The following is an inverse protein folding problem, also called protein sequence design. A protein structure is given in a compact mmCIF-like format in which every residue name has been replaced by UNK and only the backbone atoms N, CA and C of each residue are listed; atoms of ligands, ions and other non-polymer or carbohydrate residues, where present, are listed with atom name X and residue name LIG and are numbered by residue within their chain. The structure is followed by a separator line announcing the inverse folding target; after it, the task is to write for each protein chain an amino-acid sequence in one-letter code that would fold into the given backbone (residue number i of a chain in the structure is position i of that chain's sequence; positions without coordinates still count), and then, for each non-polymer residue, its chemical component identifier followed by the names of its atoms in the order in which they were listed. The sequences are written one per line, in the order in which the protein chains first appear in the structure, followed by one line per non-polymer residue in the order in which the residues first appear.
data_IF_286782129187
#
_entry.id   IF_286782129187
#
_cell.length_a   1.000
_cell.length_b   1.000
_cell.length_c   1.000
_cell.angle_alpha   90.00
_cell.angle_beta   90.00
_cell.angle_gamma   90.00
#
_symmetry.space_group_name_H-M   'P 1'
#
loop_
_entity.id
_entity.type
_entity.pdbx_description
1 polymer ?
#
# COMPACT_ATOMS: atom_id res chain seq x y z
N UNK A 1 23.20 55.92 17.72
CA UNK A 1 22.56 55.00 18.51
C UNK A 1 20.87 55.46 18.82
N UNK A 2 20.06 54.83 18.43
CA UNK A 2 18.90 54.90 19.05
C UNK A 2 18.60 53.44 19.35
N UNK A 3 18.77 53.11 20.64
CA UNK A 3 18.49 51.90 21.33
C UNK A 3 17.23 52.46 22.00
N UNK A 4 16.20 52.18 21.59
CA UNK A 4 15.02 52.61 21.77
C UNK A 4 14.79 50.94 23.05
N UNK A 5 14.49 51.66 24.36
CA UNK A 5 14.47 50.87 25.59
C UNK A 5 12.68 50.36 24.90
N UNK A 6 12.76 48.67 24.88
CA UNK A 6 11.72 47.85 24.80
C UNK A 6 11.39 47.68 25.59
N UNK A 7 10.08 48.33 26.25
CA UNK A 7 9.01 48.40 27.98
C UNK A 7 8.96 47.23 28.69
N UNK A 8 9.35 46.97 29.47
CA UNK A 8 9.08 45.79 30.07
C UNK A 8 7.93 45.02 29.78
N UNK A 9 6.64 46.26 29.47
CA UNK A 9 5.30 45.99 29.50
C UNK A 9 5.60 45.67 28.21
N UNK A 10 6.07 45.70 26.90
CA UNK A 10 5.55 45.22 25.34
C UNK A 10 5.87 43.10 25.85
N UNK A 11 7.04 43.53 26.12
CA UNK A 11 7.92 42.10 26.19
C UNK A 11 6.78 40.99 26.56
N UNK A 12 6.09 41.20 28.18
CA UNK A 12 5.42 40.46 28.17
C UNK A 12 4.03 39.54 27.33
N UNK A 13 3.25 40.40 26.27
CA UNK A 13 2.45 40.16 25.17
C UNK A 13 2.97 39.60 23.97
N UNK A 14 4.33 39.59 24.10
CA UNK A 14 5.28 39.06 22.58
C UNK A 14 5.34 38.22 23.07
N UNK A 15 5.96 37.95 24.22
CA UNK A 15 6.35 36.66 24.71
C UNK A 15 5.31 35.49 24.80
N UNK A 16 3.88 36.34 25.55
CA UNK A 16 3.13 35.42 25.60
C UNK A 16 2.20 34.83 23.94
N UNK A 17 2.37 35.87 23.13
CA UNK A 17 2.00 35.48 21.57
C UNK A 17 3.41 34.37 20.77
N UNK A 18 4.35 34.86 20.88
CA UNK A 18 5.02 33.55 20.68
C UNK A 18 5.17 32.24 21.34
N UNK A 19 4.85 32.36 22.67
CA UNK A 19 4.92 31.02 23.12
C UNK A 19 3.51 30.32 22.51
N UNK A 20 2.31 31.01 22.62
CA UNK A 20 1.33 30.54 21.79
C UNK A 20 1.12 29.86 20.30
N UNK A 21 2.05 31.21 19.72
CA UNK A 21 2.20 30.28 18.60
C UNK A 21 3.65 28.83 18.31
N UNK A 22 3.90 28.86 19.13
CA UNK A 22 5.20 27.85 19.71
C UNK A 22 4.44 26.62 19.86
N UNK A 23 3.49 26.69 20.82
CA UNK A 23 2.66 25.82 21.07
C UNK A 23 1.58 25.56 20.23
N UNK A 24 1.14 26.17 19.04
CA UNK A 24 0.31 25.95 17.81
C UNK A 24 1.23 25.19 16.92
N UNK A 25 2.55 25.60 16.93
CA UNK A 25 3.18 24.98 15.76
C UNK A 25 3.64 23.92 16.62
N UNK A 26 4.08 23.92 17.50
CA UNK A 26 4.48 21.52 17.66
C UNK A 26 3.00 21.22 18.89
N UNK A 27 1.94 21.63 18.53
CA UNK A 27 0.38 20.74 18.26
C UNK A 27 0.07 19.86 17.63
N UNK A 28 0.38 20.07 16.46
CA UNK A 28 0.81 19.29 14.92
C UNK A 28 1.21 17.78 15.60
N UNK A 29 2.83 18.17 16.42
CA UNK A 29 3.94 16.74 16.48
C UNK A 29 3.69 16.20 17.40
N UNK A 30 2.25 16.56 18.53
CA UNK A 30 2.10 15.64 19.61
C UNK A 30 0.57 15.41 19.42
N UNK A 31 0.09 16.19 18.75
CA UNK A 31 -1.72 15.33 18.47
C UNK A 31 -1.65 14.70 17.17
N UNK A 32 -1.09 13.36 17.03
CA UNK A 32 -1.48 12.63 15.89
C UNK A 32 -3.41 12.95 15.62
N UNK A 33 -3.94 13.29 14.63
CA UNK A 33 -5.19 12.82 14.27
C UNK A 33 -6.14 14.56 13.94
N UNK A 34 -5.92 15.87 14.70
CA UNK A 34 -6.51 17.26 14.67
C UNK A 34 -6.36 16.80 13.18
N UNK A 35 -7.89 17.69 12.35
CA UNK A 35 -7.71 17.99 11.24
C UNK A 35 -7.33 19.41 11.04
N UNK A 36 -6.60 19.70 9.99
CA UNK A 36 -6.10 21.41 9.67
C UNK A 36 -7.78 22.26 9.80
N UNK A 37 -8.48 21.93 9.68
CA UNK A 37 -10.23 22.91 10.11
C UNK A 37 -9.87 22.71 11.91
N UNK A 38 -9.82 22.10 12.22
CA UNK A 38 -9.91 21.93 13.62
C UNK A 38 -8.79 22.74 14.21
N UNK A 39 -7.88 22.74 13.90
CA UNK A 39 -7.18 23.80 13.95
C UNK A 39 -7.43 24.84 14.09
N UNK A 40 -7.60 25.22 12.24
CA UNK A 40 -7.90 26.87 12.28
C UNK A 40 -9.14 27.24 13.08
N UNK A 41 -10.08 26.22 13.89
CA UNK A 41 -11.16 26.93 14.81
C UNK A 41 -10.74 26.91 15.84
N UNK A 42 -9.34 26.54 16.45
CA UNK A 42 -9.03 26.51 17.57
C UNK A 42 -7.93 28.12 17.72
N UNK A 43 -7.32 27.93 16.76
CA UNK A 43 -6.57 29.24 16.62
C UNK A 43 -6.95 30.46 16.29
N UNK A 44 -8.08 30.52 15.47
CA UNK A 44 -8.65 31.47 15.32
C UNK A 44 -9.47 32.70 16.49
N UNK A 45 -9.77 32.12 16.76
CA UNK A 45 -10.52 33.15 18.08
C UNK A 45 -9.39 33.82 19.18
N UNK A 46 -8.32 32.60 19.32
CA UNK A 46 -7.03 33.93 20.00
C UNK A 46 -6.35 34.80 19.38
N UNK A 47 -5.60 34.48 17.54
CA UNK A 47 -5.74 35.69 16.89
C UNK A 47 -6.61 36.62 16.99
N UNK A 48 -7.62 36.62 16.81
CA UNK A 48 -9.51 37.63 16.56
C UNK A 48 -9.10 38.05 17.97
N UNK A 49 -9.25 37.62 19.48
CA UNK A 49 -9.00 37.89 20.52
C UNK A 49 -8.27 38.76 20.82
N UNK A 50 -6.53 39.06 20.46
CA UNK A 50 -5.49 39.14 20.18
C UNK A 50 -5.45 40.63 19.33
N UNK A 51 -6.13 40.89 18.37
CA UNK A 51 -6.13 41.71 17.37
C UNK A 51 -7.11 42.61 17.89
N UNK A 52 -8.70 42.51 18.44
CA UNK A 52 -9.37 42.89 19.05
C UNK A 52 -9.21 43.75 20.34
N UNK A 53 -8.03 43.52 21.07
CA UNK A 53 -7.57 43.72 22.08
C UNK A 53 -6.83 45.18 21.79
N UNK A 54 -5.76 44.69 20.37
CA UNK A 54 -4.79 45.19 20.03
C UNK A 54 -5.28 46.97 19.72
N UNK A 55 -6.70 46.61 18.89
CA UNK A 55 -7.22 47.78 18.08
C UNK A 55 -7.73 48.68 19.46
N UNK A 56 -8.34 47.77 20.49
CA UNK A 56 -9.61 48.72 21.72
C UNK A 56 -8.38 49.62 22.33
N UNK A 57 -7.08 49.53 22.63
CA UNK A 57 -6.52 50.18 23.39
C UNK A 57 -5.33 50.94 22.20
N UNK A 58 -5.71 51.58 21.27
CA UNK A 58 -4.77 52.14 20.38
C UNK A 58 -3.50 51.83 20.09
N UNK A 59 -2.69 51.05 21.08
CA UNK A 59 -1.47 50.36 20.64
C UNK A 59 -1.25 49.98 19.38
N UNK A 60 -0.18 51.11 19.08
CA UNK A 60 0.49 50.40 17.84
C UNK A 60 1.34 48.87 18.05
N UNK A 61 0.86 48.21 17.08
CA UNK A 61 1.37 46.89 17.20
C UNK A 61 3.15 47.21 16.66
N UNK A 62 3.94 46.70 17.31
CA UNK A 62 5.74 46.75 17.18
C UNK A 62 5.38 45.87 15.79
N UNK A 63 6.10 46.74 14.60
CA UNK A 63 5.93 46.16 13.59
C UNK A 63 7.02 44.78 13.66
N UNK A 64 8.02 44.41 14.41
CA UNK A 64 8.30 42.90 15.27
C UNK A 64 7.72 42.23 15.22
N UNK A 65 6.48 42.46 15.84
CA UNK A 65 5.41 41.26 16.16
C UNK A 65 4.05 40.85 14.63
N UNK A 66 4.25 41.86 13.80
CA UNK A 66 3.76 41.67 12.48
C UNK A 66 4.61 40.50 11.73
N UNK A 67 5.42 40.57 11.97
CA UNK A 67 7.06 39.95 11.08
C UNK A 67 7.27 38.74 11.46
N UNK A 68 7.30 38.48 12.87
CA UNK A 68 6.90 37.26 13.76
C UNK A 68 5.56 36.50 12.98
N UNK A 69 4.51 37.01 13.59
CA UNK A 69 2.92 36.36 13.15
C UNK A 69 3.40 35.84 11.37
N UNK A 70 3.87 36.59 10.55
CA UNK A 70 4.12 36.53 9.09
C UNK A 70 5.26 34.83 8.98
N UNK A 71 6.18 35.19 9.45
CA UNK A 71 6.73 34.11 9.64
C UNK A 71 6.28 32.87 9.69
N UNK A 72 5.42 32.71 11.14
CA UNK A 72 4.83 31.99 11.66
C UNK A 72 3.85 31.48 10.51
N UNK A 73 3.05 32.32 9.97
CA UNK A 73 1.50 31.64 8.74
C UNK A 73 2.76 31.00 7.81
N UNK A 74 3.98 32.18 7.81
CA UNK A 74 4.56 31.41 6.06
C UNK A 74 5.19 30.15 6.43
N UNK A 75 6.08 29.82 7.90
CA UNK A 75 6.64 28.30 8.31
C UNK A 75 5.56 27.50 8.65
N UNK A 76 4.72 27.68 9.57
CA UNK A 76 3.23 26.48 9.40
C UNK A 76 2.74 26.33 7.61
N UNK A 77 2.83 27.32 7.00
CA UNK A 77 2.59 26.74 5.62
C UNK A 77 3.25 25.97 4.66
N UNK A 78 4.72 26.67 5.05
CA UNK A 78 5.72 25.47 4.61
C UNK A 78 6.22 24.44 4.98
N UNK A 79 5.73 24.28 6.68
CA UNK A 79 5.27 22.45 7.46
C UNK A 79 4.14 21.72 6.79
N UNK A 80 3.51 22.48 6.48
CA UNK A 80 1.67 22.08 5.84
C UNK A 80 2.13 21.91 4.28
N UNK A 81 2.62 22.81 3.63
CA UNK A 81 3.31 22.05 2.42
C UNK A 81 4.32 21.15 1.80
N UNK A 82 5.27 20.50 3.57
CA UNK A 82 6.24 19.86 3.54
C UNK A 82 5.02 18.28 4.03
N UNK A 83 4.69 18.43 4.70
CA UNK A 83 3.80 17.50 5.24
C UNK A 83 2.33 16.69 4.01
N UNK A 84 2.01 17.56 3.43
CA UNK A 84 0.67 17.49 2.47
C UNK A 84 1.85 16.71 0.90
N UNK A 85 2.92 16.36 1.37
CA UNK A 85 3.25 15.84 -0.11
C UNK A 85 4.16 14.30 0.06
N UNK A 86 4.28 13.90 1.58
CA UNK A 86 4.95 12.60 1.93
C UNK A 86 3.97 11.41 1.81
N UNK A 87 2.35 11.44 1.01
CA UNK A 87 1.84 10.37 0.84
C UNK A 87 2.29 9.96 -1.04
N UNK A 88 2.84 8.62 -0.39
CA UNK A 88 2.68 8.26 -1.74
C UNK A 88 1.64 7.97 -2.85
N UNK A 89 1.37 9.17 -3.67
CA UNK A 89 0.49 9.45 -3.93
C UNK A 89 0.30 9.45 -5.82
N UNK A 90 1.39 8.60 -6.53
CA UNK A 90 0.92 9.08 -7.69
C UNK A 90 1.04 7.98 -8.80
N UNK A 91 -0.28 7.30 -9.44
CA UNK A 91 0.07 6.54 -10.65
C UNK A 91 0.38 7.54 -11.58
N UNK A 92 1.73 6.88 -12.88
CA UNK A 92 2.05 7.35 -13.31
C UNK A 92 1.41 6.20 -14.91
N UNK A 93 1.21 7.26 -15.79
CA UNK A 93 0.91 6.65 -16.60
C UNK A 93 1.86 7.40 -17.92
N UNK A 94 2.65 6.10 -18.37
CA UNK A 94 3.82 7.11 -19.51
C UNK A 94 2.70 6.49 -21.23
N UNK A 95 3.67 7.34 -22.36
CA UNK A 95 3.13 7.34 -23.73
C UNK A 95 3.19 5.89 -23.87
N UNK A 96 1.87 5.59 -24.56
CA UNK A 96 2.03 4.44 -25.18
C UNK A 96 2.50 4.17 -26.87
N UNK A 97 2.96 3.08 -26.55
CA UNK A 97 3.94 2.55 -28.20
C UNK A 97 3.38 3.18 -29.23
N UNK A 98 3.69 3.54 -29.97
CA UNK A 98 2.56 3.61 -31.18
C UNK A 98 2.05 5.63 -31.56
N UNK A 99 1.42 6.01 -29.96
CA UNK A 99 0.76 6.98 -29.55
C UNK A 99 1.37 8.28 -29.76
N UNK A 100 1.98 8.88 -31.11
CA UNK A 100 3.19 9.70 -31.52
C UNK A 100 2.36 10.96 -31.06
N UNK A 101 0.83 11.17 -31.34
CA UNK A 101 0.16 12.25 -30.82
C UNK A 101 -0.30 12.68 -29.26
N UNK A 102 0.09 11.02 -28.26
CA UNK A 102 0.01 10.96 -27.18
C UNK A 102 -1.89 10.94 -26.63
N UNK A 103 -2.36 10.91 -27.99
CA UNK A 103 -4.13 10.91 -27.81
C UNK A 103 -4.72 9.80 -26.72
N UNK A 104 -4.08 8.44 -27.61
CA UNK A 104 -4.65 7.82 -26.50
C UNK A 104 -4.00 7.61 -25.08
N UNK A 105 -2.98 7.73 -24.85
CA UNK A 105 -2.26 7.85 -23.21
C UNK A 105 -3.19 8.87 -23.22
N UNK A 106 -3.61 10.66 -23.28
CA UNK A 106 -4.11 11.38 -22.97
C UNK A 106 -5.77 11.13 -22.52
N UNK A 107 -6.81 10.12 -23.46
CA UNK A 107 -7.76 10.00 -23.03
C UNK A 107 -7.71 8.64 -22.07
N UNK A 108 -6.81 7.30 -21.89
CA UNK A 108 -6.58 6.76 -20.91
C UNK A 108 -6.20 7.43 -19.62
N UNK A 109 -5.51 8.19 -19.98
CA UNK A 109 -5.34 9.32 -18.60
C UNK A 109 -6.36 9.87 -17.84
N UNK A 110 -7.31 10.32 -18.41
CA UNK A 110 -8.32 11.46 -18.38
C UNK A 110 -9.28 10.32 -17.73
N UNK A 111 -9.47 8.80 -18.66
CA UNK A 111 -10.89 7.88 -17.71
C UNK A 111 -10.06 7.15 -16.36
N UNK A 112 -8.66 7.03 -16.38
CA UNK A 112 -8.46 6.79 -14.99
C UNK A 112 -8.76 7.94 -13.64
N UNK A 113 -8.11 9.26 -14.43
CA UNK A 113 -9.17 10.41 -13.50
C UNK A 113 -10.54 10.61 -12.92
N UNK A 114 -11.39 10.52 -14.25
CA UNK A 114 -12.70 10.15 -13.72
C UNK A 114 -13.38 9.07 -12.98
N UNK A 115 -12.78 8.01 -13.41
CA UNK A 115 -12.99 6.55 -12.59
C UNK A 115 -12.53 6.70 -11.18
N UNK A 116 -11.68 7.53 -10.88
CA UNK A 116 -10.75 8.06 -9.18
C UNK A 116 -12.00 9.04 -8.79
N UNK A 117 -12.13 9.95 -9.50
CA UNK A 117 -13.25 11.00 -9.00
C UNK A 117 -14.52 10.38 -8.49
N UNK A 118 -15.03 9.03 -9.47
CA UNK A 118 -16.78 8.86 -9.11
C UNK A 118 -15.94 7.43 -7.24
N UNK A 119 -15.00 7.23 -7.48
CA UNK A 119 -14.45 6.34 -6.53
C UNK A 119 -14.62 7.88 -4.88
N UNK A 120 -13.42 8.77 -5.71
CA UNK A 120 -13.71 9.63 -4.31
C UNK A 120 -15.27 10.04 -3.66
N UNK A 121 -16.02 10.02 -4.34
CA UNK A 121 -17.20 10.54 -4.12
C UNK A 121 -17.71 9.04 -3.26
N UNK A 122 -17.62 8.09 -3.40
CA UNK A 122 -18.23 7.04 -2.55
C UNK A 122 -16.98 6.68 -1.70
N UNK A 123 -16.04 7.37 -1.33
CA UNK A 123 -14.75 6.87 -0.23
C UNK A 123 -13.97 8.63 -0.47
N UNK A 124 -14.40 9.30 0.60
CA UNK A 124 -13.58 10.96 0.74
C UNK A 124 -12.22 10.78 0.85
N UNK A 125 -11.61 9.30 1.53
CA UNK A 125 -10.14 9.87 1.62
C UNK A 125 -9.66 10.16 0.32
N UNK A 126 -9.97 10.10 -0.46
CA UNK A 126 -9.16 9.14 -1.93
C UNK A 126 -9.40 10.79 -3.16
N UNK A 127 -9.87 11.92 -2.78
CA UNK A 127 -9.66 12.91 -3.14
C UNK A 127 -8.61 13.70 -3.56
N UNK A 128 -7.08 12.98 -3.11
CA UNK A 128 -5.73 14.14 -3.36
C UNK A 128 -5.03 12.89 -4.31
N UNK A 129 -5.73 11.79 -4.79
CA UNK A 129 -5.12 10.69 -6.00
C UNK A 129 -4.93 11.28 -7.63
N UNK A 130 -3.98 11.27 -7.60
CA UNK A 130 -3.96 12.00 -9.19
C UNK A 130 -3.28 10.74 -10.19
N UNK A 131 -3.54 11.18 -11.31
CA UNK A 131 -2.34 10.43 -12.16
C UNK A 131 -1.55 11.79 -12.82
N UNK A 132 -0.30 10.89 -13.30
CA UNK A 132 0.60 11.81 -13.47
C UNK A 132 0.86 11.32 -14.88
N UNK A 133 1.32 12.05 -16.14
CA UNK A 133 1.81 11.93 -17.17
C UNK A 133 3.22 11.99 -16.94
N UNK A 134 4.00 10.98 -18.03
CA UNK A 134 5.09 10.93 -17.75
C UNK A 134 5.78 11.17 -19.95
N UNK A 135 6.43 11.41 -19.81
CA UNK A 135 6.91 11.55 -21.57
C UNK A 135 7.64 10.40 -21.57
N UNK A 136 7.88 9.25 -22.23
CA UNK A 136 8.86 8.10 -21.31
C UNK A 136 7.84 7.17 -22.53
N UNK A 137 8.79 6.84 -23.45
CA UNK A 137 8.29 5.20 -24.23
C UNK A 137 8.85 4.30 -23.62
N UNK A 138 8.63 3.57 -22.53
CA UNK A 138 8.96 2.20 -21.31
C UNK A 138 8.69 1.45 -22.47
N UNK A 139 9.39 0.55 -22.63
CA UNK A 139 9.33 -1.27 -23.57
C UNK A 139 10.05 -1.99 -22.33
N UNK A 140 9.95 -1.81 -20.99
CA UNK A 140 10.48 -2.94 -20.13
C UNK A 140 10.31 -2.59 -18.70
N UNK A 141 10.12 -3.52 -17.92
CA UNK A 141 10.25 -3.70 -16.35
C UNK A 141 10.86 -3.19 -15.63
N UNK A 142 12.52 -3.37 -16.49
CA UNK A 142 13.24 -2.58 -15.77
C UNK A 142 13.44 -1.12 -15.86
N UNK A 143 13.08 -0.64 -16.91
CA UNK A 143 13.25 0.62 -16.89
C UNK A 143 12.07 1.28 -16.18
N UNK A 144 10.77 0.69 -15.97
CA UNK A 144 9.18 0.92 -15.42
C UNK A 144 9.75 0.65 -13.56
N UNK A 145 10.96 -0.33 -13.51
CA UNK A 145 11.51 -0.19 -12.00
C UNK A 145 12.49 0.75 -11.12
N UNK A 146 13.23 0.99 -12.42
CA UNK A 146 14.30 2.40 -12.35
C UNK A 146 13.56 3.83 -11.75
N UNK A 147 12.31 3.75 -12.97
CA UNK A 147 11.61 5.60 -12.78
C UNK A 147 10.45 4.74 -11.12
N UNK A 148 10.15 3.97 -10.83
CA UNK A 148 9.55 4.29 -9.39
C UNK A 148 10.50 3.95 -8.55
N UNK A 149 11.69 3.72 -8.76
CA UNK A 149 13.22 3.77 -7.67
C UNK A 149 13.36 5.49 -7.46
N UNK A 150 13.22 5.85 -8.90
CA UNK A 150 13.56 7.46 -8.86
C UNK A 150 12.76 7.92 -8.42
N UNK A 151 11.51 7.81 -8.77
CA UNK A 151 10.62 8.85 -8.02
C UNK A 151 9.60 8.23 -6.66
N UNK A 152 10.27 8.80 -5.52
CA UNK A 152 10.22 8.41 -4.65
C UNK A 152 8.32 8.24 -4.09
N UNK A 153 7.52 9.00 -4.94
CA UNK A 153 5.88 9.03 -4.36
C UNK A 153 5.23 8.36 -5.45
N UNK A 154 5.77 7.70 -6.34
CA UNK A 154 5.04 6.80 -7.24
C UNK A 154 4.63 5.68 -7.16
N UNK A 155 2.98 5.19 -6.86
CA UNK A 155 2.60 3.71 -6.28
C UNK A 155 2.97 2.66 -7.83
N UNK A 156 2.62 3.19 -8.86
CA UNK A 156 2.59 2.31 -9.67
C UNK A 156 2.82 3.05 -10.82
N UNK A 157 3.09 2.66 -11.86
CA UNK A 157 3.76 3.07 -13.37
C UNK A 157 2.83 1.93 -14.05
N UNK A 158 2.30 2.97 -15.54
CA UNK A 158 1.33 2.07 -16.33
C UNK A 158 1.86 2.85 -17.41
N UNK A 159 2.59 1.47 -18.47
CA UNK A 159 3.32 1.39 -20.07
C UNK A 159 2.73 0.09 -20.68
N UNK A 160 3.16 0.40 -21.70
CA UNK A 160 2.12 -0.77 -22.72
C UNK A 160 2.26 -0.32 -24.17
N UNK A 161 1.65 -0.30 -25.04
CA UNK A 161 1.31 -0.31 -26.31
C UNK A 161 -0.60 0.55 -25.77
N UNK A 162 -1.00 -0.03 -27.87
CA UNK A 162 -2.76 0.22 -27.58
C UNK A 162 -3.23 -1.12 -27.53
N UNK A 163 -2.69 -2.20 -27.28
CA UNK A 163 -3.38 -3.14 -27.03
C UNK A 163 -3.19 -3.58 -25.79
N UNK A 164 -2.40 -3.63 -25.01
CA UNK A 164 -1.70 -3.91 -23.98
C UNK A 164 -0.97 -3.02 -23.01
N UNK A 165 -1.24 -3.12 -21.77
CA UNK A 165 -0.54 -2.27 -20.71
C UNK A 165 -0.26 -3.22 -19.20
N UNK A 166 1.42 -2.93 -19.46
CA UNK A 166 1.60 -3.56 -18.09
C UNK A 166 1.69 -2.64 -17.03
N UNK A 167 1.89 -3.11 -16.03
CA UNK A 167 1.46 -2.01 -14.57
C UNK A 167 2.73 -2.75 -13.38
N UNK A 168 3.75 -1.81 -13.48
CA UNK A 168 4.79 -1.69 -12.57
C UNK A 168 4.58 -1.75 -11.11
N UNK A 169 4.51 -2.14 -9.94
CA UNK A 169 4.40 -1.38 -8.88
C UNK A 169 5.54 -1.27 -7.94
N UNK A 170 5.18 -0.27 -6.97
CA UNK A 170 6.33 0.16 -6.19
C UNK A 170 6.65 -0.91 -5.21
N UNK A 171 7.94 -0.76 -4.77
CA UNK A 171 8.28 -2.29 -3.41
C UNK A 171 7.90 -1.75 -2.23
N UNK A 172 7.40 -0.58 -1.84
CA UNK A 172 6.85 -0.42 -0.37
C UNK A 172 5.36 -0.82 -0.44
N UNK A 173 4.58 -1.17 -1.41
CA UNK A 173 3.18 -1.55 -1.39
C UNK A 173 3.70 -2.95 -1.05
N UNK A 174 3.92 -3.41 0.50
CA UNK A 174 4.34 -4.25 1.35
C UNK A 174 2.64 -4.45 1.83
N UNK A 175 2.14 -6.15 1.62
CA UNK A 175 0.78 -5.97 2.07
C UNK A 175 0.73 -7.16 3.01
N UNK A 176 1.81 -7.04 3.97
CA UNK A 176 1.31 -7.75 5.15
C UNK A 176 2.48 -6.65 6.40
N UNK A 177 2.01 -6.39 7.22
CA UNK A 177 3.61 -6.02 8.49
C UNK A 177 4.49 -6.90 8.74
N UNK A 178 5.55 -6.83 9.04
CA UNK A 178 6.35 -7.57 9.27
C UNK A 178 6.76 -7.69 10.91
N UNK A 179 6.46 -6.97 11.84
CA UNK A 179 6.20 -6.33 12.93
C UNK A 179 5.14 -7.03 13.73
N UNK A 180 4.94 -7.01 15.47
CA UNK A 180 4.28 -7.63 15.84
C UNK A 180 4.22 -8.98 15.95
N UNK A 181 2.62 -9.65 16.06
CA UNK A 181 2.03 -11.12 16.25
C UNK A 181 2.04 -12.09 14.54
N UNK A 182 1.98 -11.24 13.73
CA UNK A 182 2.22 -11.34 12.08
C UNK A 182 3.86 -12.04 11.91
N UNK A 183 4.35 -11.56 12.47
CA UNK A 183 6.15 -12.26 12.23
C UNK A 183 6.71 -13.27 13.08
N UNK A 184 5.71 -12.66 14.16
CA UNK A 184 6.25 -14.14 15.03
C UNK A 184 5.29 -15.16 14.53
N UNK A 185 4.06 -15.37 14.12
CA UNK A 185 3.66 -16.51 13.87
C UNK A 185 4.08 -17.30 12.55
N UNK A 186 4.76 -16.12 11.85
CA UNK A 186 5.47 -16.54 10.49
C UNK A 186 6.61 -17.39 11.30
N UNK A 187 7.76 -17.14 11.98
CA UNK A 187 8.74 -17.42 12.58
C UNK A 187 8.41 -18.78 13.21
N UNK A 188 7.18 -18.67 13.74
CA UNK A 188 6.36 -19.87 14.13
C UNK A 188 6.44 -21.40 13.19
N UNK A 189 5.89 -20.52 12.04
CA UNK A 189 5.57 -21.61 11.20
C UNK A 189 7.39 -21.93 10.42
N UNK A 190 7.99 -21.05 10.53
CA UNK A 190 8.78 -21.48 9.19
C UNK A 190 8.91 -20.59 7.94
N UNK A 191 7.96 -20.52 7.43
CA UNK A 191 6.77 -19.66 6.16
C UNK A 191 7.45 -18.38 6.04
N UNK A 192 7.55 -18.19 4.62
CA UNK A 192 7.37 -16.51 4.58
C UNK A 192 6.49 -16.35 2.96
N UNK A 193 5.33 -15.64 3.47
CA UNK A 193 4.35 -15.27 2.46
C UNK A 193 5.12 -14.69 1.12
N UNK A 194 4.87 -14.15 0.06
CA UNK A 194 4.60 -13.48 -0.89
C UNK A 194 4.29 -12.49 -0.76
N UNK A 195 5.34 -11.07 -0.40
CA UNK A 195 4.34 -10.04 0.23
C UNK A 195 4.26 -8.77 -1.11
N UNK A 196 5.23 -8.92 -2.17
CA UNK A 196 5.02 -8.41 -3.89
C UNK A 196 5.58 -8.93 -4.73
N UNK A 197 4.40 -8.87 -5.46
CA UNK A 197 4.36 -9.66 -7.19
C UNK A 197 4.47 -7.58 -7.57
N UNK A 198 5.57 -8.05 -8.47
CA UNK A 198 5.95 -6.27 -9.26
C UNK A 198 5.69 -6.22 -10.28
N UNK A 199 4.77 -6.76 -11.05
CA UNK A 199 3.51 -6.65 -11.66
C UNK A 199 2.68 -7.59 -12.05
N UNK A 200 1.37 -6.29 -13.10
CA UNK A 200 0.66 -7.22 -13.70
C UNK A 200 0.68 -6.37 -15.08
N UNK A 201 -0.05 -7.80 -15.98
CA UNK A 201 -0.33 -6.89 -17.25
C UNK A 201 -1.73 -7.00 -17.37
N UNK A 202 -2.22 -5.98 -18.15
CA UNK A 202 -3.84 -6.05 -18.50
C UNK A 202 -4.07 -5.66 -20.35
N UNK A 203 -5.09 -6.05 -20.87
CA UNK A 203 -5.73 -5.51 -21.96
C UNK A 203 -5.94 -3.88 -22.04
N UNK A 204 -5.58 -3.15 -22.87
CA UNK A 204 -6.02 -1.77 -23.13
C UNK A 204 -7.60 -1.75 -23.58
N UNK A 205 -8.15 -2.80 -23.97
CA UNK A 205 -9.56 -2.41 -24.81
C UNK A 205 -10.46 -3.83 -23.66
N UNK A 206 -11.37 -2.68 -23.49
CA UNK A 206 -12.03 -2.11 -23.34
C UNK A 206 -11.27 -0.61 -22.54
N UNK A 207 -11.25 0.58 -22.94
CA UNK A 207 -10.71 1.42 -22.58
C UNK A 207 -10.79 1.95 -21.41
N UNK A 208 -12.58 2.49 -21.00
CA UNK A 208 -12.73 2.60 -19.82
C UNK A 208 -12.66 1.96 -18.85
N UNK A 209 -12.98 0.50 -18.66
CA UNK A 209 -13.26 -1.05 -18.06
C UNK A 209 -11.92 -1.05 -17.61
N UNK A 210 -10.66 -0.70 -18.06
CA UNK A 210 -9.42 -0.93 -17.94
C UNK A 210 -8.95 0.11 -17.02
N UNK A 211 -9.48 1.66 -17.42
CA UNK A 211 -9.14 2.74 -16.39
C UNK A 211 -10.14 2.62 -15.22
N UNK A 212 -11.29 2.25 -15.09
CA UNK A 212 -11.83 2.05 -14.23
C UNK A 212 -11.41 0.74 -13.30
N UNK A 213 -10.69 -0.10 -13.63
CA UNK A 213 -10.19 -1.46 -12.88
C UNK A 213 -8.60 -0.57 -12.39
N UNK A 214 -7.51 0.26 -13.35
CA UNK A 214 -6.72 0.92 -12.95
C UNK A 214 -6.82 1.51 -11.22
N UNK A 215 -7.79 2.40 -11.42
CA UNK A 215 -8.67 3.50 -10.83
C UNK A 215 -8.80 2.66 -9.30
N UNK A 216 -9.83 1.76 -9.17
CA UNK A 216 -9.84 0.74 -8.12
C UNK A 216 -8.33 0.36 -7.73
N UNK A 217 -8.02 -0.56 -8.84
CA UNK A 217 -6.60 -1.18 -7.85
C UNK A 217 -5.55 -0.08 -6.91
N UNK A 218 -5.64 1.33 -7.97
CA UNK A 218 -4.72 2.08 -7.07
C UNK A 218 -5.12 2.86 -5.99
N UNK A 219 -6.49 2.96 -5.83
CA UNK A 219 -7.58 3.51 -4.74
C UNK A 219 -6.92 2.39 -3.43
N UNK A 220 -7.34 1.29 -4.22
CA UNK A 220 -7.02 0.24 -3.03
C UNK A 220 -5.79 0.09 -2.46
N UNK A 221 -4.51 0.30 -3.01
CA UNK A 221 -3.27 0.07 -2.90
C UNK A 221 -2.72 1.56 -1.90
N UNK A 222 -3.35 2.71 -2.36
CA UNK A 222 -3.07 3.74 -1.75
C UNK A 222 -3.76 3.63 -0.66
N UNK A 223 -4.77 3.11 -0.47
CA UNK A 223 -5.72 3.06 0.87
C UNK A 223 -5.40 2.49 2.03
N UNK A 224 -4.75 1.54 1.98
CA UNK A 224 -4.21 0.65 2.49
C UNK A 224 -2.67 1.20 3.45
N UNK A 225 -2.67 2.41 2.88
CA UNK A 225 -0.99 3.17 3.47
C UNK A 225 -1.88 3.90 4.28
N UNK A 226 -2.97 4.68 4.07
CA UNK A 226 -3.92 5.54 5.28
C UNK A 226 -4.85 4.86 6.57
N UNK A 227 -5.07 3.37 5.72
CA UNK A 227 -5.61 2.73 6.77
C UNK A 227 -5.27 2.26 8.12
N UNK A 228 -4.18 2.48 8.22
CA UNK A 228 -3.74 3.09 9.88
C UNK A 228 -4.91 3.95 10.94
N UNK A 229 -5.72 4.27 10.01
CA UNK A 229 -6.45 5.20 11.05
C UNK A 229 -8.26 4.43 11.12
N UNK A 230 -8.61 3.88 9.80
CA UNK A 230 -9.69 3.05 9.73
C UNK A 230 -9.78 1.40 10.21
N UNK A 231 -10.25 1.95 11.30
CA UNK A 231 -10.13 0.21 12.25
C UNK A 231 -11.06 -0.74 11.83
N UNK A 232 -11.91 -0.52 10.81
CA UNK A 232 -12.36 -1.94 10.22
C UNK A 232 -11.77 -2.03 8.94
N UNK A 233 -11.15 -1.91 8.13
CA UNK A 233 -10.19 -2.04 6.90
C UNK A 233 -11.57 -2.67 6.22
N UNK A 234 -12.99 -2.02 6.05
CA UNK A 234 -14.06 -2.32 5.04
C UNK A 234 -13.69 -1.87 3.72
N UNK A 235 -13.69 -0.29 4.06
CA UNK A 235 -13.63 0.48 2.66
C UNK A 235 -12.15 -0.30 2.09
N UNK A 236 -11.27 -1.10 2.00
CA UNK A 236 -9.79 -1.50 1.05
C UNK A 236 -10.44 -3.22 1.21
N UNK A 237 -11.27 -3.62 1.76
CA UNK A 237 -11.95 -5.22 0.84
C UNK A 237 -12.73 -4.97 0.37
N UNK A 238 -13.78 -3.59 0.42
CA UNK A 238 -14.76 -3.38 -0.69
C UNK A 238 -14.03 -2.97 -2.21
N UNK A 239 -13.00 -2.14 -1.77
CA UNK A 239 -12.54 -2.09 -3.12
C UNK A 239 -11.88 -2.55 -3.72
N UNK A 240 -11.03 -3.60 -3.23
CA UNK A 240 -10.45 -5.19 -4.04
C UNK A 240 -11.58 -5.65 -4.38
N UNK A 241 -12.51 -6.32 -3.31
CA UNK A 241 -13.88 -6.44 -4.64
C UNK A 241 -14.40 -6.37 -5.89
N UNK A 242 -14.24 -4.89 -5.76
CA UNK A 242 -14.86 -3.85 -6.61
C UNK A 242 -14.12 -4.41 -8.02
N UNK A 243 -12.81 -4.03 -7.74
CA UNK A 243 -11.39 -4.35 -8.32
C UNK A 243 -11.33 -5.61 -9.40
N UNK A 244 -11.40 -7.19 -8.15
CA UNK A 244 -11.78 -8.26 -8.66
C UNK A 244 -13.18 -8.50 -9.92
N UNK A 245 -14.12 -7.58 -9.50
CA UNK A 245 -16.07 -7.75 -10.12
C UNK A 245 -15.04 -7.31 -11.30
N UNK A 246 -14.65 -6.23 -11.97
CA UNK A 246 -14.43 -5.69 -12.96
C UNK A 246 -14.63 -6.86 -14.17
N UNK A 247 -15.15 -6.91 -14.49
CA UNK A 247 -15.89 -8.25 -16.08
C UNK A 247 -16.07 -7.24 -17.06
N UNK A 248 -14.80 -7.06 -18.21
CA UNK A 248 -14.75 -6.43 -19.75
C UNK A 248 -14.30 -7.59 -20.71
N UNK A 249 -14.39 -7.63 -22.06
CA UNK A 249 -14.28 -8.67 -23.01
C UNK A 249 -12.79 -8.34 -23.24
N UNK A 250 -11.83 -8.68 -21.86
CA UNK A 250 -10.53 -8.68 -22.35
C UNK A 250 -10.06 -10.22 -22.70
N UNK A 251 -9.37 -10.04 -23.16
CA UNK A 251 -8.32 -11.09 -23.93
C UNK A 251 -7.82 -12.10 -23.01
N UNK A 252 -7.51 -11.76 -21.93
CA UNK A 252 -7.57 -12.76 -20.56
C UNK A 252 -8.21 -12.16 -19.58
N UNK A 253 -8.56 -13.20 -18.05
CA UNK A 253 -8.56 -12.55 -16.75
C UNK A 253 -7.87 -12.54 -15.65
N UNK A 254 -6.47 -12.70 -16.65
CA UNK A 254 -5.03 -12.86 -15.41
C UNK A 254 -5.15 -11.62 -14.45
N UNK A 255 -5.51 -10.08 -14.71
CA UNK A 255 -5.46 -9.23 -14.29
C UNK A 255 -6.58 -9.35 -12.91
N UNK A 256 -7.85 -10.19 -13.16
CA UNK A 256 -8.75 -10.23 -11.86
C UNK A 256 -7.99 -11.25 -10.78
N UNK A 257 -7.08 -11.84 -10.95
CA UNK A 257 -6.14 -12.79 -10.30
C UNK A 257 -5.27 -11.82 -8.83
N UNK A 258 -5.23 -10.12 -9.73
CA UNK A 258 -4.15 -9.47 -8.68
C UNK A 258 -4.72 -9.39 -7.22
N UNK A 259 -6.24 -8.28 -7.66
CA UNK A 259 -6.91 -8.28 -6.58
C UNK A 259 -7.14 -9.14 -5.64
N UNK A 260 -7.65 -10.86 -6.30
CA UNK A 260 -7.88 -11.57 -5.36
C UNK A 260 -6.92 -12.11 -4.86
N UNK A 261 -5.80 -12.20 -5.45
CA UNK A 261 -3.95 -12.39 -4.11
C UNK A 261 -4.39 -11.44 -3.15
N UNK A 262 -4.29 -9.89 -3.86
CA UNK A 262 -4.11 -9.10 -2.43
C UNK A 262 -5.48 -9.24 -1.62
N UNK A 263 -6.39 -9.67 -2.11
CA UNK A 263 -7.46 -9.86 -0.98
C UNK A 263 -7.18 -10.77 0.06
N UNK A 264 -6.58 -12.42 -0.48
CA UNK A 264 -6.27 -13.59 0.08
C UNK A 264 -5.00 -12.89 1.32
N UNK A 265 -4.34 -12.07 0.74
CA UNK A 265 -2.68 -11.30 2.15
C UNK A 265 -3.96 -10.88 3.25
N UNK A 266 -4.80 -9.88 2.79
CA UNK A 266 -5.44 -8.86 3.79
C UNK A 266 -6.03 -9.82 4.85
N UNK A 267 -6.81 -10.80 4.21
CA UNK A 267 -7.26 -11.77 5.25
C UNK A 267 -6.43 -13.14 6.46
N UNK A 268 -5.16 -12.99 5.07
CA UNK A 268 -4.40 -13.95 6.00
C UNK A 268 -3.64 -12.96 6.83
N UNK A 269 -3.21 -11.35 7.16
CA UNK A 269 -2.93 -10.86 7.36
C UNK A 269 -3.77 -10.61 8.67
N UNK A 270 -5.16 -10.60 9.23
CA UNK A 270 -6.21 -10.41 9.58
C UNK A 270 -6.32 -11.82 10.58
N UNK A 271 -5.79 -12.78 10.19
CA UNK A 271 -5.93 -13.80 10.98
C UNK A 271 -5.00 -14.03 11.96
N UNK A 272 -3.73 -13.68 11.14
CA UNK A 272 -2.20 -13.63 12.13
C UNK A 272 -2.13 -12.49 13.27
N UNK A 273 -2.83 -11.30 13.03
CA UNK A 273 -3.34 -10.70 13.53
C UNK A 273 -4.05 -10.29 14.75
N UNK A 274 -5.22 -11.48 14.43
CA UNK A 274 -6.04 -11.85 15.95
C UNK A 274 -5.42 -12.98 16.70
N UNK A 275 -4.13 -13.27 16.11
CA UNK A 275 -3.72 -14.67 17.18
C UNK A 275 -3.81 -15.54 16.79
N UNK A 276 -4.54 -15.56 15.71
CA UNK A 276 -5.23 -16.83 15.71
C UNK A 276 -6.60 -17.44 15.52
N UNK A 277 -7.60 -16.22 16.77
CA UNK A 277 -8.52 -16.63 17.31
C UNK A 277 -9.57 -16.22 16.09
N UNK A 278 -10.11 -15.75 14.76
CA UNK A 278 -10.90 -15.93 13.35
C UNK A 278 -10.14 -17.30 12.69
N UNK A 279 -10.97 -18.32 12.65
CA UNK A 279 -10.07 -18.91 11.85
C UNK A 279 -10.81 -18.99 10.51
N UNK A 280 -12.13 -18.71 10.18
CA UNK A 280 -12.68 -18.09 9.41
C UNK A 280 -11.68 -16.66 8.71
N UNK A 281 -10.93 -16.57 8.58
CA UNK A 281 -10.12 -15.77 7.58
C UNK A 281 -9.20 -16.33 7.08
N UNK A 282 -8.65 -17.47 7.21
CA UNK A 282 -7.74 -18.45 6.53
C UNK A 282 -8.81 -19.13 5.37
N UNK A 283 -10.03 -19.62 5.79
CA UNK A 283 -10.88 -19.89 4.92
C UNK A 283 -11.05 -19.03 3.97
N UNK A 284 -11.66 -17.92 3.89
CA UNK A 284 -11.28 -16.31 3.39
C UNK A 284 -10.51 -16.28 2.41
N UNK A 285 -9.04 -16.31 3.00
CA UNK A 285 -8.11 -16.53 2.26
C UNK A 285 -7.64 -17.40 1.57
N UNK A 286 -8.28 -18.92 1.46
CA UNK A 286 -7.82 -19.85 0.91
C UNK A 286 -8.56 -19.94 0.01
N UNK A 287 -10.12 -19.08 -0.11
CA UNK A 287 -10.94 -18.64 -1.20
C UNK A 287 -10.50 -17.61 -2.08
N UNK A 288 -9.79 -17.00 -1.23
CA UNK A 288 -9.62 -15.69 -2.54
C UNK A 288 -8.06 -16.04 -3.40
N UNK A 289 -7.08 -16.81 -2.97
CA UNK A 289 -6.02 -17.44 -3.37
C UNK A 289 -6.68 -18.56 -4.52
N UNK A 290 -7.98 -19.83 -4.37
CA UNK A 290 -8.54 -20.31 -5.27
C UNK A 290 -9.36 -19.42 -6.53
N UNK A 291 -9.83 -18.13 -5.98
CA UNK A 291 -10.51 -17.51 -7.18
C UNK A 291 -9.45 -16.83 -7.79
N UNK A 292 -8.31 -16.18 -7.35
CA UNK A 292 -6.75 -16.00 -8.16
C UNK A 292 -6.48 -16.74 -8.83
N UNK A 293 -6.04 -17.70 -8.34
CA UNK A 293 -5.31 -19.23 -9.38
C UNK A 293 -6.75 -19.94 -10.45
N UNK A 294 -8.27 -19.56 -10.37
CA UNK A 294 -8.92 -19.87 -11.54
C UNK A 294 -8.85 -18.69 -12.34
N UNK A 295 -8.22 -17.17 -12.16
CA UNK A 295 -8.39 -16.68 -13.55
C UNK A 295 -6.67 -16.64 -13.83
N UNK A 296 -6.13 -17.41 -13.42
CA UNK A 296 -4.48 -17.28 -14.26
C UNK A 296 -4.45 -18.90 -14.53
N UNK A 297 -4.63 -18.59 -16.07
CA UNK A 297 -3.47 -20.05 -17.05
C UNK A 297 -2.06 -20.16 -17.09
N UNK A 298 -1.73 -21.34 -16.81
CA UNK A 298 -0.37 -21.72 -16.84
C UNK A 298 0.21 -20.71 -17.84
N UNK A 299 1.18 -19.59 -17.50
CA UNK A 299 2.42 -18.70 -18.04
C UNK A 299 1.62 -17.04 -17.90
N UNK A 300 0.58 -17.00 -18.01
CA UNK A 300 -0.02 -15.63 -18.03
C UNK A 300 0.93 -14.73 -17.02
N UNK A 301 1.04 -14.82 -15.52
CA UNK A 301 1.73 -14.38 -15.02
C UNK A 301 2.57 -15.18 -13.81
N UNK A 302 3.38 -15.77 -14.49
CA UNK A 302 4.49 -17.09 -13.67
C UNK A 302 4.61 -16.73 -12.04
N UNK A 303 4.98 -15.04 -11.87
CA UNK A 303 4.96 -15.05 -10.78
C UNK A 303 3.91 -14.82 -9.47
N UNK A 304 2.93 -14.00 -10.28
CA UNK A 304 1.27 -14.11 -9.53
C UNK A 304 0.91 -15.06 -8.72
N UNK A 305 1.36 -16.43 -9.86
CA UNK A 305 0.72 -17.50 -9.74
C UNK A 305 1.42 -18.48 -9.26
N UNK A 306 2.64 -18.57 -9.10
CA UNK A 306 3.54 -19.13 -7.79
C UNK A 306 3.30 -18.28 -6.77
N UNK A 307 2.86 -16.67 -6.15
CA UNK A 307 3.05 -16.19 -5.10
C UNK A 307 1.41 -16.73 -4.87
N UNK A 308 0.26 -17.04 -5.29
CA UNK A 308 -0.95 -17.21 -4.87
C UNK A 308 -1.01 -18.84 -4.26
N UNK A 309 -0.01 -19.50 -5.02
CA UNK A 309 -0.30 -21.29 -4.76
C UNK A 309 1.05 -20.93 -3.14
N UNK A 310 1.95 -20.34 -3.51
CA UNK A 310 2.92 -19.71 -2.02
C UNK A 310 2.02 -19.29 -0.99
N UNK A 311 1.16 -18.48 -1.16
CA UNK A 311 0.24 -17.77 0.25
C UNK A 311 -0.83 -18.65 0.58
N UNK A 312 -1.03 -19.31 -0.27
CA UNK A 312 -2.19 -20.32 0.06
C UNK A 312 -1.73 -21.71 0.57
N UNK A 313 -0.54 -22.00 0.27
CA UNK A 313 0.20 -22.97 1.39
C UNK A 313 0.70 -22.55 3.00
N UNK A 314 0.86 -21.08 2.78
CA UNK A 314 0.94 -20.60 4.11
C UNK A 314 -0.37 -20.49 5.11
N UNK A 315 -1.13 -20.20 4.48
CA UNK A 315 -2.79 -20.46 5.27
C UNK A 315 -3.03 -21.83 5.27
N UNK A 316 -2.86 -22.58 4.43
CA UNK A 316 -2.73 -24.27 4.75
C UNK A 316 -1.93 -24.49 6.14
N UNK A 317 -1.00 -24.09 6.15
CA UNK A 317 -0.30 -24.23 7.26
C UNK A 317 -1.05 -23.62 8.04
N UNK A 318 -1.06 -22.66 8.60
CA UNK A 318 -1.62 -21.98 9.58
C UNK A 318 -3.32 -22.77 10.16
N UNK A 319 -4.11 -23.41 9.05
CA UNK A 319 -4.81 -24.28 9.41
C UNK A 319 -4.64 -25.72 9.80
N UNK A 320 -3.42 -25.80 9.62
CA UNK A 320 -2.61 -27.58 10.10
C UNK A 320 -2.10 -27.32 11.57
N UNK A 321 -1.83 -26.04 11.65
CA UNK A 321 -1.17 -25.87 13.10
C UNK A 321 -2.77 -25.66 14.17
N UNK A 322 -3.06 -24.45 13.97
CA UNK A 322 -4.30 -24.77 14.72
C UNK A 322 -5.60 -25.34 14.77
N UNK A 323 -6.07 -26.04 13.48
CA UNK A 323 -6.97 -27.16 13.88
C UNK A 323 -6.70 -28.23 13.86
N UNK A 324 -5.26 -28.90 14.09
CA UNK A 324 -4.60 -30.18 13.63
C UNK A 324 -5.24 -31.08 11.90
N UNK A 325 -5.44 -30.82 11.49
CA UNK A 325 -5.89 -31.27 9.92
C UNK A 325 -4.64 -31.69 9.06
N UNK A 326 -4.17 -33.10 9.41
CA UNK A 326 -3.25 -33.43 8.85
C UNK A 326 -3.59 -33.62 7.32
N UNK A 327 -4.46 -33.44 6.66
CA UNK A 327 -4.89 -33.69 5.49
C UNK A 327 -4.27 -32.47 4.94
N UNK A 328 -4.37 -30.93 5.43
CA UNK A 328 -3.57 -29.64 4.74
C UNK A 328 -2.72 -29.72 4.80
N UNK A 329 -1.48 -30.39 5.31
CA UNK A 329 0.36 -30.44 5.33
C UNK A 329 0.28 -31.05 4.04
N UNK A 330 -0.35 -32.05 3.53
CA UNK A 330 -0.20 -32.57 2.24
C UNK A 330 -0.45 -31.58 0.84
N UNK A 331 -1.65 -30.68 1.40
CA UNK A 331 -2.03 -29.97 0.43
C UNK A 331 -0.94 -28.57 0.26
N UNK A 332 -0.58 -28.03 1.65
CA UNK A 332 0.52 -27.78 1.66
C UNK A 332 1.50 -27.79 0.88
N UNK A 333 2.25 -28.81 0.79
CA UNK A 333 3.81 -29.64 0.29
C UNK A 333 3.11 -29.48 -1.15
N UNK A 334 1.92 -29.97 -1.73
CA UNK A 334 1.38 -29.98 -3.07
C UNK A 334 0.82 -28.87 -3.31
N UNK A 335 0.42 -27.75 -2.72
CA UNK A 335 1.06 -26.04 -3.26
C UNK A 335 2.10 -25.65 -3.50
N UNK A 336 2.80 -25.60 -2.68
CA UNK A 336 4.57 -25.19 -2.31
C UNK A 336 5.25 -26.35 -3.98
N UNK A 337 5.14 -27.51 -4.21
CA UNK A 337 5.51 -28.24 -5.25
C UNK A 337 5.36 -27.64 -6.74
N UNK A 338 3.54 -26.98 -6.73
CA UNK A 338 3.35 -26.70 -8.28
C UNK A 338 3.85 -25.38 -8.27
N UNK A 339 4.01 -24.43 -7.45
CA UNK A 339 4.11 -23.04 -7.12
C UNK A 339 5.71 -22.65 -7.68
N UNK A 340 6.57 -23.97 -7.41
CA UNK A 340 8.12 -24.21 -7.90
C UNK A 340 8.15 -24.49 -9.07
N UNK A 341 6.99 -25.27 -10.18
CA UNK A 341 7.01 -25.96 -11.36
C UNK A 341 6.79 -24.45 -11.95
N UNK A 342 6.06 -23.37 -11.51
CA UNK A 342 6.12 -22.65 -12.20
C UNK A 342 7.09 -21.72 -12.96
N UNK A 343 8.38 -22.13 -12.37
CA UNK A 343 9.88 -20.90 -13.11
C UNK A 343 10.12 -22.07 -14.47
N UNK A 344 9.19 -23.35 -14.75
CA UNK A 344 9.05 -23.67 -16.27
C UNK A 344 8.30 -23.04 -17.32
N UNK A 345 7.29 -22.29 -16.65
CA UNK A 345 6.57 -21.39 -17.44
C UNK A 345 7.18 -20.31 -18.09
N UNK A 346 6.93 -19.85 -19.08
CA UNK A 346 7.53 -18.33 -19.90
C UNK A 346 7.08 -17.56 -19.21
N UNK A 347 8.52 -16.61 -18.85
CA UNK A 347 8.63 -15.27 -17.90
C UNK A 347 8.05 -14.38 -18.91
N UNK A 348 6.72 -14.40 -19.73
CA UNK A 348 6.32 -13.11 -20.43
C UNK A 348 6.29 -11.81 -20.44
N UNK A 349 6.35 -11.45 -18.76
CA UNK A 349 6.77 -10.21 -18.19
C UNK A 349 8.18 -9.99 -17.64
N UNK A 350 8.91 -10.39 -18.06
CA UNK A 350 10.56 -10.78 -17.67
C UNK A 350 11.06 -10.40 -16.33
N UNK A 351 9.57 -10.38 -15.54
CA UNK A 351 9.87 -10.17 -13.75
C UNK A 351 10.64 -11.38 -13.37
N UNK A 352 11.68 -10.59 -12.16
CA UNK A 352 12.06 -11.45 -11.18
C UNK A 352 11.14 -12.73 -10.42
N UNK A 353 11.42 -13.89 -11.10
CA UNK A 353 10.52 -15.10 -10.28
C UNK A 353 10.68 -14.87 -9.23
N UNK A 354 10.25 -14.06 -8.11
CA UNK A 354 10.53 -13.91 -6.33
C UNK A 354 9.79 -14.98 -5.97
N UNK A 355 8.47 -14.77 -6.18
CA UNK A 355 8.01 -15.98 -5.81
C UNK A 355 8.05 -17.69 -5.46
N UNK A 356 8.65 -18.13 -6.58
CA UNK A 356 9.55 -19.31 -6.48
C UNK A 356 10.52 -19.05 -5.81
N UNK A 357 11.20 -18.46 -5.22
CA UNK A 357 12.18 -18.80 -4.67
C UNK A 357 11.60 -18.69 -3.37
N UNK A 358 11.29 -18.12 -3.16
CA UNK A 358 9.98 -17.99 -1.67
C UNK A 358 9.26 -19.29 -1.46
N UNK A 359 8.64 -20.05 -2.19
CA UNK A 359 8.31 -21.25 -2.74
C UNK A 359 9.00 -22.43 -2.26
N UNK A 360 10.43 -22.43 -2.39
CA UNK A 360 11.15 -22.93 -2.79
C UNK A 360 12.05 -22.91 -1.28
N UNK A 361 12.45 -22.18 -0.72
CA UNK A 361 12.69 -21.96 0.89
C UNK A 361 11.51 -22.49 1.48
N UNK A 362 10.24 -21.98 1.22
CA UNK A 362 9.22 -22.40 2.16
C UNK A 362 9.22 -24.14 2.47
N UNK A 363 9.23 -25.04 0.73
CA UNK A 363 9.46 -26.53 0.86
C UNK A 363 10.45 -27.20 1.42
N UNK A 364 11.68 -26.75 1.91
CA UNK A 364 12.85 -26.67 2.11
C UNK A 364 12.73 -26.75 4.16
N UNK A 365 11.94 -25.78 4.35
CA UNK A 365 11.74 -25.48 5.72
C UNK A 365 10.55 -26.51 6.35
N UNK A 366 10.12 -26.94 5.60
CA UNK A 366 8.63 -28.16 5.45
C UNK A 366 9.38 -29.22 5.83
N UNK A 367 10.55 -30.00 4.69
CA UNK A 367 10.86 -30.89 5.13
C UNK A 367 12.19 -30.89 5.98
N UNK A 368 12.77 -30.44 6.83
CA UNK A 368 13.65 -30.14 7.60
C UNK A 368 12.93 -30.26 8.56
N UNK A 369 11.62 -29.49 8.95
CA UNK A 369 11.08 -30.11 10.16
C UNK A 369 10.66 -31.87 10.32
N UNK A 370 10.48 -32.30 9.02
CA UNK A 370 9.72 -33.88 9.31
C UNK A 370 11.31 -34.51 9.29
N UNK A 371 12.56 -34.40 9.20
CA UNK A 371 13.94 -35.13 9.23
C UNK A 371 13.83 -35.25 10.31
N UNK A 372 14.01 -33.89 11.17
CA UNK A 372 14.18 -34.17 12.79
C UNK A 372 13.67 -34.68 13.68
N UNK A 373 12.03 -34.88 13.17
CA UNK A 373 11.04 -36.04 14.06
C UNK A 373 11.24 -37.10 13.71
N UNK A 374 11.91 -37.72 12.78
CA UNK A 374 11.82 -39.12 12.44
C UNK A 374 13.63 -39.81 12.80
N UNK A 375 14.05 -38.88 13.29
CA UNK A 375 15.48 -38.62 13.70
C UNK A 375 15.95 -39.35 15.34
N UNK A 376 14.65 -38.82 15.91
CA UNK A 376 14.84 -38.88 17.53
C UNK A 376 14.00 -40.12 18.23
N UNK A 377 13.75 -41.34 17.02
CA UNK A 377 13.00 -42.44 17.16
C UNK A 377 14.23 -43.57 17.24
N UNK A 378 15.56 -43.58 17.26
CA UNK A 378 16.33 -44.28 17.25
C UNK A 378 16.31 -44.90 19.05
N UNK A 379 15.67 -46.39 18.94
CA UNK A 379 15.35 -47.25 20.57
C UNK A 379 16.68 -47.11 21.17
N UNK A 380 16.58 -46.72 22.24
CA UNK A 380 17.51 -46.85 23.15
C UNK A 380 17.66 -48.67 23.15
N UNK A 381 18.24 -49.42 22.41
CA UNK A 381 18.74 -50.62 22.90
C UNK A 381 19.41 -50.87 24.42
N UNK A 382 18.64 -50.92 25.12
CA UNK A 382 19.19 -51.52 26.67
C UNK A 382 20.26 -52.51 26.75
N UNK A 383 21.31 -52.42 26.44
CA UNK A 383 22.28 -53.23 26.90
C UNK A 383 21.88 -53.53 28.73
N UNK A 384 21.96 -54.65 28.45
CA UNK A 384 21.90 -55.67 29.59
C UNK A 384 23.02 -56.20 29.55
N UNK A 385 23.88 -55.58 30.48
CA UNK A 385 25.04 -56.76 30.94
C UNK A 385 24.84 -56.59 32.55
#
# INVERSE_FOLDING_TARGET
MYAAAVSKRDLVPAFLLTLVLAVCASLPLFLDGLSLGSLQLLVFPFVFWFMTRISVFSVRVPGTVLVLALLGMLSARSISSLHLNNGYSSLVVTTLQGDQLQSETRIFREGINAALSRLARAYPGTAQLKVKQRDANLTSYREAAAMLESSANSAMVAYGGGRWIQVALGRYLRLFPESGAVGSWLRYLKLEPVRHVAMFGLSLEPLNETAGFLAAIYHALVAKVDSSRDSTGQSYELTLRYAAAHQALWSSNAHRAYPSWILGNYYLGRFFESGGEEPGELDCAISSYDTALRFLRPGDNSDLFAAALNNKAVALAGKAAFHNKKKNKARMQKALRVAIKARRQRNTLGVPQTAVKTAKYNLRSVKAKGRTRKGKGRKWRSSKR
#
